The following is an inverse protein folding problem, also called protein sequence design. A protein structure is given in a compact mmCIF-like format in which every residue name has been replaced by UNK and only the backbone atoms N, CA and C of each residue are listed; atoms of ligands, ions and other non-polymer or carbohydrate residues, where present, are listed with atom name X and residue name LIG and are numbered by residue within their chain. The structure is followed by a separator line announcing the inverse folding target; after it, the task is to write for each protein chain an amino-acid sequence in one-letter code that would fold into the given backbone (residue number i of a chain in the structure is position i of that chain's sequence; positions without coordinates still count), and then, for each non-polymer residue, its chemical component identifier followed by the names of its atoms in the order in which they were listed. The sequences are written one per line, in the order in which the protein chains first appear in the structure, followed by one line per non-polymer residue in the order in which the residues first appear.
data_IF_076606764793
#
_entry.id   IF_076606764793
#
_cell.length_a   1.000
_cell.length_b   1.000
_cell.length_c   1.000
_cell.angle_alpha   90.00
_cell.angle_beta   90.00
_cell.angle_gamma   90.00
#
_symmetry.space_group_name_H-M   'P 1'
#
loop_
_entity.id
_entity.type
_entity.pdbx_description
1 polymer ?
#
# COMPACT_ATOMS: atom_id res chain seq x y z
N UNK A 1 0.69 -17.00 21.57
CA UNK A 1 -0.04 -15.52 21.44
C UNK A 1 -0.42 -15.36 19.91
N UNK A 2 -1.45 -14.81 19.81
CA UNK A 2 -2.00 -14.43 17.84
C UNK A 2 -0.64 -13.21 17.56
N UNK A 3 -0.31 -13.81 16.29
CA UNK A 3 0.64 -12.88 15.54
C UNK A 3 -0.58 -11.32 15.16
N UNK A 4 0.41 -10.25 15.59
CA UNK A 4 -0.07 -9.09 15.25
C UNK A 4 -0.50 -9.10 13.79
N UNK A 5 -1.32 -8.45 13.32
CA UNK A 5 -1.90 -8.11 11.32
C UNK A 5 -2.14 -6.78 11.36
N UNK A 6 -1.91 -6.77 10.23
CA UNK A 6 -2.27 -5.27 9.22
C UNK A 6 -3.37 -5.41 8.89
N UNK A 7 -4.47 -3.87 9.21
CA UNK A 7 -5.31 -3.89 8.71
C UNK A 7 -5.43 -3.98 6.83
N UNK A 8 -6.37 -4.42 5.74
CA UNK A 8 -6.15 -3.89 4.64
C UNK A 8 -7.50 -3.99 4.05
N UNK A 9 -8.34 -3.52 5.13
CA UNK A 9 -9.82 -3.32 4.59
C UNK A 9 -9.72 -2.49 3.68
N UNK A 10 -8.57 -1.22 4.03
CA UNK A 10 -8.70 0.05 2.76
C UNK A 10 -8.96 -0.38 1.48
N UNK A 11 -7.83 -1.73 1.41
CA UNK A 11 -7.90 -2.28 -0.34
C UNK A 11 -9.30 -2.71 -0.75
N UNK A 12 -10.65 -3.01 -0.36
CA UNK A 12 -11.63 -3.26 -0.78
C UNK A 12 -12.58 -1.36 -0.78
N UNK A 13 -11.91 -0.96 -0.78
CA UNK A 13 -12.44 0.68 -0.41
C UNK A 13 -12.23 1.52 -1.91
N UNK A 14 -12.85 2.79 -2.80
CA UNK A 14 -12.87 3.44 -3.35
C UNK A 14 -11.33 3.25 -3.77
N UNK A 15 -10.41 3.23 -5.00
CA UNK A 15 -9.29 4.10 -5.38
C UNK A 15 -9.00 4.63 -4.94
N UNK A 16 -9.33 5.81 -4.52
CA UNK A 16 -8.69 7.01 -3.41
C UNK A 16 -8.45 6.94 -2.29
N UNK A 17 -9.09 6.25 -1.61
CA UNK A 17 -8.94 5.13 -0.19
C UNK A 17 -7.58 5.02 -0.34
N UNK A 18 -7.15 3.61 -1.13
CA UNK A 18 -6.00 2.95 -1.83
C UNK A 18 -4.79 4.20 -2.04
N UNK A 19 -4.81 4.82 -2.95
CA UNK A 19 -3.61 5.88 -3.11
C UNK A 19 -3.56 6.51 -1.88
N UNK A 20 -4.23 7.32 -1.19
CA UNK A 20 -4.20 7.79 0.28
C UNK A 20 -3.92 7.17 1.12
N UNK A 21 -3.74 5.33 1.52
CA UNK A 21 -2.73 5.10 2.38
C UNK A 21 -1.76 4.44 1.87
N UNK A 22 -2.11 3.95 0.76
CA UNK A 22 -0.57 3.67 0.47
C UNK A 22 0.31 4.53 0.01
N UNK A 23 0.00 5.72 -0.12
CA UNK A 23 0.83 7.25 -0.03
C UNK A 23 1.44 6.99 1.43
N UNK A 24 0.46 7.14 2.29
CA UNK A 24 1.05 6.84 3.66
C UNK A 24 2.12 6.23 4.41
N UNK A 25 1.45 4.97 3.49
CA UNK A 25 2.74 3.40 3.65
C UNK A 25 4.47 4.08 3.01
N UNK A 26 3.73 4.40 1.83
CA UNK A 26 4.85 4.88 1.70
C UNK A 26 6.01 5.84 2.26
N UNK A 27 5.52 7.22 2.83
CA UNK A 27 6.06 8.01 3.07
C UNK A 27 6.49 7.28 4.94
N UNK A 28 5.60 6.69 5.26
CA UNK A 28 6.00 6.34 7.27
C UNK A 28 6.64 5.10 7.06
N UNK A 29 7.05 4.96 5.98
CA UNK A 29 8.37 3.75 4.92
C UNK A 29 9.69 4.21 4.76
N UNK A 30 9.45 5.64 4.58
CA UNK A 30 10.53 5.84 4.19
C UNK A 30 11.56 6.39 5.29
N UNK A 31 12.68 6.01 5.42
CA UNK A 31 13.55 6.08 5.53
C UNK A 31 13.74 5.41 7.63
N UNK A 32 12.27 4.53 7.73
CA UNK A 32 12.07 3.93 9.08
C UNK A 32 12.75 2.61 9.35
N UNK A 33 13.77 3.16 10.50
CA UNK A 33 15.00 2.66 11.17
C UNK A 33 14.10 0.83 11.48
N UNK A 34 12.70 0.81 11.80
CA UNK A 34 12.39 -0.31 12.15
C UNK A 34 12.26 -1.56 10.76
N UNK A 35 12.03 -0.39 9.53
CA UNK A 35 11.52 -1.29 8.56
C UNK A 35 12.82 -1.00 7.60
N UNK A 36 14.29 -0.88 7.67
CA UNK A 36 15.13 -0.58 6.83
C UNK A 36 15.32 -1.41 5.40
N UNK A 37 14.93 -2.22 5.44
CA UNK A 37 14.88 -3.26 3.91
C UNK A 37 13.59 -3.62 3.60
N UNK A 38 12.53 -3.15 3.40
CA UNK A 38 10.74 -3.46 2.88
C UNK A 38 11.09 -4.18 1.40
N UNK A 39 10.70 -5.56 1.09
CA UNK A 39 10.61 -5.70 -0.13
C UNK A 39 10.07 -5.03 -0.99
N UNK A 40 9.11 -4.14 -1.42
CA UNK A 40 9.25 -2.92 -2.11
C UNK A 40 9.39 -1.36 -1.56
N UNK A 41 10.55 -0.99 -2.20
CA UNK A 41 11.16 0.37 -1.25
C UNK A 41 9.86 1.10 -1.96
N UNK A 42 9.99 2.42 -1.04
CA UNK A 42 9.32 3.38 -0.78
C UNK A 42 8.71 4.41 -1.47
N UNK A 43 9.89 4.56 -2.85
CA UNK A 43 10.07 5.09 -4.19
C UNK A 43 9.26 4.52 -5.12
N UNK A 44 9.50 2.92 -4.90
CA UNK A 44 8.48 2.15 -5.70
C UNK A 44 7.26 2.11 -5.70
N UNK A 45 6.85 1.66 -4.53
CA UNK A 45 5.35 2.12 -4.05
C UNK A 45 4.63 3.49 -4.28
N UNK A 46 5.43 4.55 -4.30
CA UNK A 46 5.16 5.65 -4.50
C UNK A 46 4.75 5.80 -6.30
N UNK A 47 5.49 5.18 -6.75
CA UNK A 47 5.59 5.38 -8.43
C UNK A 47 4.27 4.75 -8.70
N UNK A 48 4.60 3.32 -8.04
CA UNK A 48 2.96 2.65 -8.90
C UNK A 48 1.84 3.09 -8.36
N UNK A 49 1.76 4.06 -7.07
CA UNK A 49 0.69 4.62 -6.96
C UNK A 49 0.27 6.08 -7.97
N UNK A 50 1.18 6.58 -7.92
CA UNK A 50 1.41 7.79 -8.96
C UNK A 50 0.34 7.19 -10.48
N UNK A 51 1.01 6.09 -10.83
CA UNK A 51 0.34 5.63 -12.11
C UNK A 51 -1.04 5.38 -11.92
N UNK A 52 -1.48 4.44 -10.56
CA UNK A 52 -2.86 4.21 -10.25
C UNK A 52 -3.55 6.01 -10.42
N UNK A 53 -3.16 6.93 -9.73
CA UNK A 53 -3.63 8.49 -9.71
C UNK A 53 -3.45 8.76 -10.90
N UNK A 54 -2.73 8.59 -12.11
CA UNK A 54 -2.91 8.67 -13.41
C UNK A 54 -3.97 8.00 -14.90
N UNK A 55 -3.88 6.44 -13.75
CA UNK A 55 -4.92 5.80 -14.60
C UNK A 55 -6.23 6.45 -14.08
N UNK A 56 -6.90 6.33 -13.50
CA UNK A 56 -8.34 6.71 -12.22
C UNK A 56 -8.48 8.27 -12.64
N UNK A 57 -7.51 8.73 -13.01
CA UNK A 57 -8.11 10.21 -14.07
C UNK A 57 -8.46 9.78 -15.64
N UNK A 58 -7.84 8.80 -16.25
CA UNK A 58 -8.02 8.80 -17.47
C UNK A 58 -9.60 7.79 -17.33
N UNK A 59 -9.76 6.94 -16.32
CA UNK A 59 -10.52 5.88 -16.54
C UNK A 59 -12.38 6.93 -16.25
N UNK A 60 -12.38 8.41 -16.10
CA UNK A 60 -13.11 8.93 -16.04
C UNK A 60 -13.99 8.94 -17.28
N UNK A 61 -13.16 8.82 -18.39
CA UNK A 61 -13.91 8.82 -19.70
C UNK A 61 -14.25 7.83 -20.48
N UNK A 62 -14.28 6.77 -19.53
CA UNK A 62 -15.15 5.51 -19.70
C UNK A 62 -14.91 4.92 -20.51
N UNK A 63 -13.89 4.91 -20.91
CA UNK A 63 -13.27 4.38 -22.26
C UNK A 63 -13.02 2.54 -21.92
N UNK A 64 -13.21 1.75 -22.63
CA UNK A 64 -13.30 0.23 -21.68
C UNK A 64 -11.63 -0.23 -21.64
N UNK A 65 -10.60 0.43 -22.28
CA UNK A 65 -9.07 0.05 -22.35
C UNK A 65 -8.39 1.03 -20.92
N UNK A 66 -9.42 2.36 -21.07
CA UNK A 66 -8.53 3.11 -20.23
C UNK A 66 -9.29 2.73 -18.52
N UNK A 67 -10.38 2.00 -18.66
CA UNK A 67 -10.73 1.10 -17.12
C UNK A 67 -10.04 -0.03 -17.08
N UNK A 68 -9.47 -0.88 -18.00
CA UNK A 68 -8.47 -1.69 -17.86
C UNK A 68 -6.85 -1.52 -17.26
N UNK A 69 -6.39 -0.27 -18.18
CA UNK A 69 -5.23 0.02 -17.41
C UNK A 69 -4.94 0.66 -16.09
N UNK A 70 -6.45 1.29 -15.54
CA UNK A 70 -6.73 1.42 -14.18
C UNK A 70 -6.68 0.05 -13.15
N UNK A 71 -7.72 -0.82 -13.77
CA UNK A 71 -7.75 -2.38 -12.83
C UNK A 71 -6.55 -3.00 -12.84
N UNK A 72 -5.66 -2.90 -13.74
CA UNK A 72 -3.81 -3.32 -13.70
C UNK A 72 -2.95 -2.26 -13.08
N UNK A 73 -3.24 -1.52 -12.94
CA UNK A 73 -2.28 -0.34 -12.29
C UNK A 73 -3.05 -0.99 -10.28
N UNK A 74 -4.54 -0.88 -10.45
CA UNK A 74 -4.20 -1.07 -8.78
C UNK A 74 -4.30 -2.48 -8.31
N UNK A 75 -4.42 -3.34 -9.01
CA UNK A 75 -3.75 -4.59 -9.06
C UNK A 75 -2.37 -4.72 -8.19
N UNK A 76 -1.74 -3.96 -8.92
CA UNK A 76 0.06 -4.06 -9.20
C UNK A 76 0.18 -3.36 -7.77
N UNK A 77 -0.81 -1.76 -7.07
CA UNK A 77 -0.58 -1.16 -5.99
C UNK A 77 -0.97 -1.88 -4.51
N UNK A 78 -2.01 -3.35 -4.81
CA UNK A 78 -2.56 -4.01 -4.25
C UNK A 78 -1.54 -5.29 -3.79
N UNK A 79 -1.05 -5.80 -4.57
CA UNK A 79 -0.03 -6.67 -4.72
C UNK A 79 1.87 -6.03 -3.80
N UNK A 80 1.80 -4.94 -3.88
CA UNK A 80 2.60 -4.07 -3.52
C UNK A 80 2.82 -4.08 -2.19
N UNK A 81 1.63 -3.45 -1.72
CA UNK A 81 0.77 -3.07 0.00
C UNK A 81 0.69 -4.43 0.14
N UNK A 82 0.18 -5.60 0.27
CA UNK A 82 0.30 -6.99 0.78
C UNK A 82 1.74 -7.57 0.98
N UNK A 83 2.61 -7.41 -0.10
CA UNK A 83 4.45 -7.73 0.18
C UNK A 83 5.03 -7.24 1.47
N UNK A 84 4.31 -5.62 1.37
CA UNK A 84 4.57 -4.92 2.52
C UNK A 84 4.11 -5.36 3.62
N UNK A 85 2.91 -5.46 3.50
CA UNK A 85 2.07 -5.72 4.89
C UNK A 85 2.65 -7.18 5.61
N UNK A 86 3.04 -8.34 4.96
CA UNK A 86 3.56 -9.39 5.25
C UNK A 86 4.69 -9.54 6.21
N UNK A 87 5.38 -7.93 5.11
CA UNK A 87 6.95 -7.97 6.27
C UNK A 87 6.96 -7.32 7.33
N UNK A 88 6.00 -6.16 7.21
CA UNK A 88 5.79 -5.39 8.32
C UNK A 88 5.18 -6.34 9.42
N UNK A 89 4.38 -7.15 9.25
CA UNK A 89 3.60 -7.88 10.41
C UNK A 89 4.95 -9.01 11.12
N UNK A 90 5.40 -9.59 10.63
CA UNK A 90 6.70 -10.58 10.87
C UNK A 90 7.67 -9.48 11.05
N UNK A 91 8.77 -8.54 10.94
CA UNK A 91 9.15 -7.27 11.30
C UNK A 91 8.95 -6.83 13.00
N UNK A 92 7.64 -6.37 13.07
CA UNK A 92 7.40 -6.03 13.85
C UNK A 92 7.19 -6.98 15.42
N UNK A 93 7.58 -8.09 15.34
CA UNK A 93 7.54 -8.51 16.19
C UNK A 93 6.64 -8.92 17.26
N UNK A 94 5.05 -8.64 16.91
CA UNK A 94 4.22 -8.37 17.81
C UNK A 94 4.26 -6.85 18.94
N UNK A 95 5.24 -6.05 18.50
CA UNK A 95 4.85 -4.86 18.84
C UNK A 95 3.97 -3.81 18.10
N UNK A 96 3.00 -2.91 18.75
CA UNK A 96 1.91 -2.79 17.87
C UNK A 96 2.81 -1.19 17.41
N UNK A 97 3.52 -0.43 18.18
CA UNK A 97 3.69 0.99 18.42
C UNK A 97 5.25 0.32 17.57
N UNK A 98 6.16 -0.45 16.95
CA UNK A 98 6.80 -1.11 15.74
C UNK A 98 6.01 -0.71 14.44
N UNK A 99 4.50 -1.84 14.66
CA UNK A 99 3.87 -1.91 13.51
C UNK A 99 3.23 -0.92 13.17
N UNK A 100 2.39 0.43 14.03
CA UNK A 100 1.74 1.48 13.51
C UNK A 100 2.88 2.38 12.87
N UNK A 101 4.50 2.20 12.80
CA UNK A 101 5.27 3.50 12.85
C UNK A 101 5.25 3.03 10.99
N UNK A 102 4.79 1.81 10.91
CA UNK A 102 4.73 1.35 9.13
C UNK A 102 4.09 2.56 8.22
N UNK A 103 2.72 3.26 9.09
CA UNK A 103 1.64 3.67 8.46
C UNK A 103 0.41 2.96 7.97
N UNK A 104 0.90 1.49 8.28
CA UNK A 104 -0.57 0.50 8.81
C UNK A 104 -1.06 0.62 9.79
N UNK A 105 -2.83 0.15 9.76
CA UNK A 105 -3.31 0.14 10.93
C UNK A 105 -3.35 -1.52 11.60
N UNK A 106 -3.68 -1.50 12.58
CA UNK A 106 -4.01 -2.82 13.00
C UNK A 106 -5.48 -3.73 12.85
N UNK A 107 -5.13 -5.02 12.54
CA UNK A 107 -6.52 -5.62 12.35
C UNK A 107 -7.34 -5.78 13.50
#
# INVERSE_FOLDING_TARGET
MCALKVSLTFLEGPVDSIISQGTRIAVSMNENKNFPIPPISPAGLQSVIDELKSMEKKSKTQKARQISDRDIALADVRDFIEQNASYVETASKNDVAILLSSGFEVQ
#
